data_IF_588738228580
#
_entry.id   IF_588738228580
#
_cell.length_a   1.000
_cell.length_b   1.000
_cell.length_c   1.000
_cell.angle_alpha   90.00
_cell.angle_beta   90.00
_cell.angle_gamma   90.00
#
_symmetry.space_group_name_H-M   'P 1'
#
loop_
_entity.id
_entity.type
_entity.pdbx_description
1 polymer ?
#
# COMPACT_ATOMS: atom_id res chain seq x y z
N UNK A 1 38.01 -30.88 54.38
CA UNK A 1 39.25 -31.88 53.99
C UNK A 1 39.51 -31.57 52.41
N UNK A 2 40.61 -30.69 52.12
CA UNK A 2 41.76 -30.74 52.23
C UNK A 2 42.41 -31.62 50.88
N UNK A 3 43.29 -30.54 50.13
CA UNK A 3 44.53 -30.65 49.53
C UNK A 3 44.39 -30.88 48.21
N UNK A 4 45.57 -30.75 47.47
CA UNK A 4 46.49 -29.78 47.61
C UNK A 4 47.22 -29.60 46.04
N UNK A 5 48.24 -28.81 45.55
CA UNK A 5 48.63 -28.18 44.82
C UNK A 5 49.92 -29.11 44.36
N UNK A 6 50.16 -29.18 43.21
CA UNK A 6 51.35 -28.74 42.60
C UNK A 6 51.71 -28.17 41.19
N UNK A 7 52.57 -27.27 40.96
CA UNK A 7 53.09 -26.89 39.66
C UNK A 7 54.33 -27.64 39.60
N UNK A 8 54.74 -27.42 38.16
CA UNK A 8 55.89 -27.63 37.63
C UNK A 8 56.01 -26.81 36.26
N UNK A 9 56.85 -25.94 36.45
CA UNK A 9 57.66 -25.02 35.52
C UNK A 9 58.99 -26.07 34.82
N UNK A 10 58.52 -25.98 32.99
CA UNK A 10 59.88 -26.43 32.41
C UNK A 10 60.06 -25.06 31.45
N UNK A 11 61.17 -24.40 31.57
CA UNK A 11 61.87 -23.59 30.21
C UNK A 11 62.38 -24.28 29.19
N UNK A 12 62.27 -23.51 28.04
CA UNK A 12 62.91 -23.75 26.71
C UNK A 12 62.71 -23.14 25.77
N UNK A 13 64.43 -22.08 25.20
CA UNK A 13 64.49 -21.45 24.48
C UNK A 13 64.40 -21.95 23.01
N UNK A 14 64.04 -21.20 21.90
CA UNK A 14 64.28 -21.45 21.12
C UNK A 14 63.89 -20.75 19.29
N UNK A 15 64.36 -19.70 18.98
CA UNK A 15 64.36 -18.53 18.60
C UNK A 15 64.17 -19.11 17.00
N UNK A 16 63.45 -18.16 15.89
CA UNK A 16 62.99 -17.89 14.88
C UNK A 16 62.26 -16.96 14.05
N UNK A 17 62.94 -15.45 13.90
CA UNK A 17 62.41 -14.87 13.29
C UNK A 17 61.32 -14.91 12.24
N UNK A 18 59.97 -14.41 12.30
CA UNK A 18 59.64 -14.76 10.91
C UNK A 18 58.05 -13.60 11.42
N UNK A 19 58.32 -12.26 11.26
CA UNK A 19 57.27 -11.14 10.97
C UNK A 19 56.11 -11.60 10.00
N UNK A 20 54.89 -12.59 9.95
CA UNK A 20 54.04 -12.34 9.53
C UNK A 20 52.69 -11.91 9.86
N UNK A 21 52.86 -10.34 8.95
CA UNK A 21 51.71 -9.68 8.76
C UNK A 21 50.23 -10.44 8.43
N UNK A 22 49.51 -9.96 9.46
CA UNK A 22 48.53 -10.56 9.99
C UNK A 22 47.58 -9.47 9.51
N UNK A 23 47.92 -9.67 7.87
CA UNK A 23 46.07 -8.92 7.23
C UNK A 23 44.58 -9.58 8.04
N UNK A 24 44.67 -8.35 8.97
CA UNK A 24 43.29 -8.34 9.42
C UNK A 24 42.22 -8.15 8.53
N UNK A 25 41.92 -8.59 8.02
CA UNK A 25 40.47 -8.74 7.25
C UNK A 25 39.83 -9.00 7.84
N UNK A 26 39.23 -7.40 8.43
CA UNK A 26 38.08 -7.06 8.81
C UNK A 26 37.03 -7.85 7.69
N UNK A 27 36.41 -8.71 7.86
CA UNK A 27 35.34 -9.15 7.34
C UNK A 27 34.19 -7.32 7.09
N UNK A 28 33.86 -7.06 6.52
CA UNK A 28 32.45 -6.14 6.36
C UNK A 28 31.32 -6.83 7.82
N UNK A 29 30.99 -5.55 8.50
CA UNK A 29 29.56 -5.86 8.71
C UNK A 29 28.57 -5.48 8.33
N UNK A 30 27.70 -6.82 8.20
CA UNK A 30 26.80 -6.90 7.18
C UNK A 30 26.29 -5.74 7.09
N UNK A 31 25.50 -5.39 5.96
CA UNK A 31 25.22 -3.97 5.65
C UNK A 31 24.15 -3.76 6.67
N UNK A 32 23.32 -3.19 7.36
CA UNK A 32 22.04 -2.57 8.12
C UNK A 32 21.19 -2.39 7.00
N UNK A 33 20.36 -3.51 7.04
CA UNK A 33 19.47 -2.95 5.93
C UNK A 33 18.43 -1.65 6.51
N UNK A 34 18.24 -0.76 5.79
CA UNK A 34 17.42 0.62 6.05
C UNK A 34 16.08 0.14 5.62
N UNK A 35 14.96 0.25 6.93
CA UNK A 35 13.59 -0.12 6.55
C UNK A 35 13.04 1.16 5.83
N UNK A 36 12.14 1.34 4.91
CA UNK A 36 11.38 2.28 4.01
C UNK A 36 9.98 1.85 4.48
N UNK A 37 8.95 2.49 5.53
CA UNK A 37 7.48 2.30 6.06
C UNK A 37 6.75 3.47 5.03
N UNK A 38 6.20 2.48 3.72
CA UNK A 38 5.33 2.95 3.52
C UNK A 38 3.93 2.52 3.78
N UNK A 39 3.15 4.03 3.87
CA UNK A 39 1.47 3.84 4.45
C UNK A 39 0.95 4.16 3.30
N UNK A 40 -0.27 3.16 2.52
CA UNK A 40 -0.15 3.69 1.39
C UNK A 40 -1.76 3.00 1.61
N UNK A 41 -2.71 3.38 0.57
CA UNK A 41 -3.98 2.92 0.16
C UNK A 41 -4.20 1.74 -0.25
N UNK A 42 -5.08 0.65 0.34
CA UNK A 42 -5.30 -0.96 -0.02
C UNK A 42 -5.37 -1.30 -1.92
N UNK A 43 -6.07 -0.13 -2.67
CA UNK A 43 -6.19 -0.36 -3.75
C UNK A 43 -4.75 0.34 -4.94
N UNK A 44 -3.73 0.57 -3.80
CA UNK A 44 -2.16 1.24 -4.53
C UNK A 44 -1.10 -0.38 -4.71
N UNK A 45 -2.15 -1.63 -3.56
CA UNK A 45 -0.96 -2.64 -3.27
C UNK A 45 -0.29 -3.23 -4.64
N UNK A 46 -0.78 -3.96 -5.73
CA UNK A 46 -0.38 -4.41 -6.54
C UNK A 46 0.78 -3.74 -7.21
N UNK A 47 0.39 -2.08 -7.55
CA UNK A 47 1.21 -1.40 -8.33
C UNK A 47 2.40 -1.17 -7.16
N UNK A 48 2.25 -0.60 -6.21
CA UNK A 48 3.24 -0.37 -5.44
C UNK A 48 4.25 -1.38 -5.30
N UNK A 49 4.16 -2.87 -4.98
CA UNK A 49 4.58 -4.27 -4.89
C UNK A 49 5.24 -4.45 -6.51
N UNK A 50 4.97 -3.93 -7.27
CA UNK A 50 6.12 -3.69 -8.43
C UNK A 50 6.94 -2.61 -8.61
N UNK A 51 6.74 -1.47 -8.10
CA UNK A 51 7.32 -0.27 -8.24
C UNK A 51 8.31 -0.57 -6.73
N UNK A 52 8.25 -1.35 -5.62
CA UNK A 52 9.43 -2.26 -4.37
C UNK A 52 10.33 -3.19 -5.12
N UNK A 53 10.14 -3.77 -6.03
CA UNK A 53 11.06 -4.46 -7.26
C UNK A 53 12.00 -3.30 -7.40
N UNK A 54 11.74 -2.39 -8.05
CA UNK A 54 12.65 -1.29 -8.39
C UNK A 54 13.59 -0.25 -8.06
N UNK A 55 12.92 0.09 -7.04
CA UNK A 55 13.27 0.58 -5.36
C UNK A 55 14.58 0.22 -4.93
N UNK A 56 14.14 -1.20 -5.16
CA UNK A 56 15.27 -2.48 -3.91
C UNK A 56 16.12 -2.59 -4.69
N UNK A 57 16.19 -2.46 -6.09
CA UNK A 57 17.52 -3.38 -7.18
C UNK A 57 18.03 -1.58 -7.40
N UNK A 58 17.31 -0.91 -7.28
CA UNK A 58 17.96 0.87 -7.36
C UNK A 58 18.68 1.20 -6.58
N UNK A 59 18.19 0.30 -5.02
CA UNK A 59 19.13 1.08 -3.85
C UNK A 59 19.07 0.05 -2.62
N UNK A 60 20.43 -0.88 -2.97
CA UNK A 60 21.06 -1.79 -2.36
C UNK A 60 20.38 -1.85 -0.82
N UNK A 61 20.38 -2.49 0.17
CA UNK A 61 20.77 -2.55 1.42
C UNK A 61 19.42 -1.92 1.99
N UNK A 62 18.25 -1.45 1.52
CA UNK A 62 17.03 -0.70 1.65
C UNK A 62 16.08 -1.97 1.78
N UNK A 63 15.27 -1.98 2.39
CA UNK A 63 13.72 -2.87 2.28
C UNK A 63 12.43 -1.84 2.27
N UNK A 64 11.49 -2.02 1.66
CA UNK A 64 10.57 -1.39 1.81
C UNK A 64 8.99 -1.82 2.27
N UNK A 65 9.29 -1.72 3.34
CA UNK A 65 7.76 -2.52 4.37
C UNK A 65 6.59 -1.45 3.95
N UNK A 66 5.37 -2.14 3.77
CA UNK A 66 3.90 -1.64 3.57
C UNK A 66 2.96 -2.21 4.41
N UNK A 67 2.44 -0.83 4.81
CA UNK A 67 1.01 -1.12 5.35
C UNK A 67 -0.03 -0.19 4.44
N UNK A 68 -0.99 -1.51 3.89
CA UNK A 68 -2.23 -1.75 2.75
C UNK A 68 -3.23 -1.45 3.99
N UNK A 69 -4.13 -0.10 3.76
CA UNK A 69 -5.26 -0.24 4.72
C UNK A 69 -5.82 0.62 4.42
N UNK A 70 -7.30 0.73 4.56
CA UNK A 70 -8.05 2.08 4.43
C UNK A 70 -7.36 3.66 4.62
N UNK A 71 -7.33 4.29 3.74
CA UNK A 71 -6.65 5.76 4.12
C UNK A 71 -7.46 6.09 5.58
N UNK A 72 -7.92 6.57 6.17
CA UNK A 72 -8.50 6.56 7.31
C UNK A 72 -8.25 6.01 8.06
N UNK A 73 -7.48 4.66 8.47
CA UNK A 73 -7.24 3.91 8.98
C UNK A 73 -5.68 4.29 9.10
N UNK A 74 -4.84 4.32 7.74
CA UNK A 74 -3.83 4.74 8.15
C UNK A 74 -3.26 5.74 8.64
N UNK A 75 -4.30 7.48 8.85
CA UNK A 75 -3.86 8.55 8.78
C UNK A 75 -4.63 8.11 10.76
N UNK A 76 -5.23 7.28 11.20
CA UNK A 76 -5.58 7.35 12.10
C UNK A 76 -4.10 6.71 13.37
N UNK A 77 -3.75 5.82 12.69
CA UNK A 77 -2.57 4.93 12.90
C UNK A 77 -1.10 6.21 13.55
N UNK A 78 -0.91 6.71 12.42
CA UNK A 78 -0.13 8.46 12.16
C UNK A 78 -0.48 8.93 13.08
N UNK A 79 -1.63 9.26 13.75
CA UNK A 79 -2.25 10.44 14.32
C UNK A 79 -1.81 9.65 15.96
N UNK A 80 -1.91 8.08 16.12
CA UNK A 80 -1.63 7.02 17.23
C UNK A 80 -0.17 7.28 17.49
N UNK A 81 0.78 7.83 16.55
CA UNK A 81 2.56 7.97 16.71
C UNK A 81 2.93 6.53 15.87
N UNK A 82 2.09 5.55 14.71
CA UNK A 82 2.77 4.59 14.13
C UNK A 82 4.33 5.41 13.17
N UNK A 83 5.07 4.69 13.00
CA UNK A 83 5.95 4.60 12.30
C UNK A 83 5.90 4.17 10.63
N UNK A 84 5.89 5.54 10.00
CA UNK A 84 6.00 5.60 8.90
C UNK A 84 6.95 6.69 8.22
N UNK A 85 7.31 6.97 6.98
CA UNK A 85 7.78 7.52 5.94
C UNK A 85 7.52 8.37 4.87
N UNK A 86 6.52 7.45 4.72
CA UNK A 86 5.21 8.11 3.18
C UNK A 86 4.28 7.56 3.63
N UNK A 87 3.21 8.43 3.01
CA UNK A 87 1.66 8.73 2.94
C UNK A 87 1.05 8.77 1.88
N UNK A 88 0.31 7.34 1.66
CA UNK A 88 -0.29 7.51 0.04
C UNK A 88 -2.10 7.45 0.43
N UNK A 89 -2.63 8.45 0.15
CA UNK A 89 -3.78 8.20 0.08
C UNK A 89 -4.89 8.11 -1.10
N UNK A 90 -6.17 7.51 -1.06
CA UNK A 90 -6.83 7.07 -2.16
C UNK A 90 -7.74 8.54 -2.11
N UNK A 91 -7.72 9.28 -1.79
CA UNK A 91 -8.58 10.99 -2.00
C UNK A 91 -7.72 11.27 -1.18
N UNK A 92 -8.01 13.38 -1.75
CA UNK A 92 -7.63 14.41 -1.19
C UNK A 92 -7.86 14.75 -0.02
N UNK A 93 -9.11 14.69 0.04
CA UNK A 93 -10.06 14.85 1.77
C UNK A 93 -9.50 14.02 3.06
N UNK A 94 -8.64 12.68 2.56
CA UNK A 94 -8.26 11.89 3.80
C UNK A 94 -6.64 12.42 4.15
N UNK A 95 -6.43 12.81 2.80
CA UNK A 95 -4.95 13.26 2.96
C UNK A 95 -4.86 15.00 3.68
N UNK A 96 -5.77 15.23 3.11
CA UNK A 96 -6.11 16.84 3.99
C UNK A 96 -5.99 17.17 5.68
N UNK A 97 -6.84 15.67 5.98
CA UNK A 97 -6.92 15.42 7.43
C UNK A 97 -5.68 15.47 8.06
N UNK A 98 -4.69 14.40 7.06
CA UNK A 98 -3.78 14.59 7.51
C UNK A 98 -2.46 15.26 7.77
N UNK A 99 -2.63 16.53 6.70
CA UNK A 99 -1.91 17.59 6.44
C UNK A 99 -2.19 18.76 7.72
N UNK A 100 -3.51 18.69 7.94
CA UNK A 100 -4.27 19.55 8.67
C UNK A 100 -4.11 19.27 10.13
N UNK A 101 -3.64 18.06 10.48
CA UNK A 101 -2.67 17.41 11.96
C UNK A 101 -1.54 17.57 12.05
N UNK A 102 -0.59 18.16 10.91
CA UNK A 102 0.65 18.35 10.81
C UNK A 102 1.49 16.90 10.61
N UNK A 103 0.53 16.05 9.74
CA UNK A 103 1.31 14.28 10.40
C UNK A 103 2.30 14.66 8.78
N UNK A 104 1.89 15.18 7.74
CA UNK A 104 2.76 15.08 6.37
C UNK A 104 3.44 15.95 6.15
N UNK A 105 4.43 16.26 5.07
CA UNK A 105 4.90 17.08 4.62
C UNK A 105 4.04 17.60 3.09
N UNK A 106 4.95 18.18 1.82
CA UNK A 106 4.17 18.60 0.73
C UNK A 106 3.71 17.91 0.07
N UNK A 107 2.35 17.56 -0.31
CA UNK A 107 1.37 16.40 -0.76
C UNK A 107 1.32 16.76 -2.70
N UNK A 108 1.59 15.81 -3.58
CA UNK A 108 1.62 15.74 -5.10
C UNK A 108 0.21 14.79 -5.44
N UNK A 109 -0.11 15.33 -5.89
CA UNK A 109 -1.40 13.94 -6.38
C UNK A 109 -0.46 13.69 -7.44
N UNK A 110 -0.81 12.48 -8.01
CA UNK A 110 -0.09 11.32 -8.84
C UNK A 110 -1.08 10.62 -10.05
N UNK A 111 -1.89 9.88 -9.13
CA UNK A 111 -2.79 9.11 -10.06
C UNK A 111 -4.55 10.02 -9.68
N UNK A 112 -5.19 9.32 -10.62
CA UNK A 112 -6.93 9.18 -10.36
C UNK A 112 -7.81 7.58 -10.42
N UNK A 113 -8.37 7.49 -10.36
CA UNK A 113 -9.36 6.32 -10.37
C UNK A 113 -10.69 5.88 -10.40
N UNK A 114 -11.70 5.20 -10.98
CA UNK A 114 -13.08 5.39 -10.93
C UNK A 114 -13.66 4.14 -10.58
N UNK A 115 -14.75 4.07 -9.83
CA UNK A 115 -15.72 2.76 -9.41
C UNK A 115 -16.24 2.17 -10.62
N UNK A 116 -16.22 0.78 -10.25
CA UNK A 116 -16.81 0.02 -10.90
C UNK A 116 -17.57 -0.76 -10.34
N UNK A 117 -18.30 -1.71 -10.46
CA UNK A 117 -18.97 -2.84 -10.02
C UNK A 117 -18.54 -4.37 -10.28
N UNK A 118 -17.87 -5.19 -9.45
CA UNK A 118 -17.76 -6.22 -9.43
C UNK A 118 -18.77 -7.49 -9.27
N UNK A 119 -18.84 -8.58 -10.11
CA UNK A 119 -19.71 -9.94 -9.32
C UNK A 119 -18.80 -10.88 -9.02
N UNK A 120 -19.11 -12.17 -8.44
CA UNK A 120 -18.06 -13.61 -8.47
C UNK A 120 -18.47 -13.37 -10.57
N UNK A 121 -17.01 -14.89 -10.60
CA UNK A 121 -17.02 -15.17 -11.62
C UNK A 121 -18.35 -15.71 -12.47
N UNK A 122 -18.87 -15.24 -13.38
CA UNK A 122 -19.80 -15.94 -13.88
C UNK A 122 -20.88 -15.05 -13.77
N UNK A 123 -21.01 -13.86 -12.55
CA UNK A 123 -21.97 -13.62 -12.41
C UNK A 123 -23.14 -14.42 -11.91
N UNK A 124 -23.31 -15.27 -10.97
CA UNK A 124 -24.12 -15.82 -10.48
C UNK A 124 -25.66 -15.74 -10.72
N UNK A 125 -25.65 -14.25 -9.49
CA UNK A 125 -26.88 -13.74 -9.87
C UNK A 125 -27.58 -12.56 -10.79
N UNK A 126 -27.03 -12.60 -11.96
CA UNK A 126 -27.16 -11.46 -12.92
C UNK A 126 -27.12 -10.21 -12.66
N UNK A 127 -26.49 -9.54 -12.15
CA UNK A 127 -26.07 -8.40 -11.41
C UNK A 127 -25.73 -7.61 -12.66
N UNK A 128 -26.48 -6.58 -13.37
CA UNK A 128 -26.12 -5.66 -14.52
C UNK A 128 -25.68 -4.63 -14.51
N UNK A 129 -25.94 -3.74 -13.26
CA UNK A 129 -25.49 -2.66 -13.20
C UNK A 129 -25.79 -1.76 -11.61
N UNK A 130 -26.14 -0.39 -11.15
CA UNK A 130 -26.19 -0.01 -9.87
C UNK A 130 -27.90 0.38 -10.51
N UNK A 131 -28.68 -0.83 -10.77
CA UNK A 131 -29.53 -0.82 -11.37
C UNK A 131 -30.55 -1.82 -10.42
N UNK A 132 -32.18 -2.14 -10.44
CA UNK A 132 -32.69 -3.25 -10.05
C UNK A 132 -32.38 -4.52 -9.68
N UNK A 133 -31.07 -5.24 -10.81
CA UNK A 133 -30.75 -6.32 -10.84
C UNK A 133 -29.72 -6.83 -8.97
N UNK A 134 -29.93 -5.31 -8.59
CA UNK A 134 -29.28 -5.40 -7.03
C UNK A 134 -30.18 -5.90 -6.00
N UNK A 135 -31.32 -5.65 -6.17
CA UNK A 135 -32.60 -5.61 -4.94
C UNK A 135 -32.53 -7.04 -4.48
N UNK A 136 -32.34 -7.86 -5.07
CA UNK A 136 -32.08 -9.17 -4.12
C UNK A 136 -30.93 -10.01 -4.09
N UNK A 137 -29.41 -9.02 -4.46
CA UNK A 137 -28.48 -9.07 -4.60
C UNK A 137 -27.39 -9.00 -2.91
N UNK A 138 -26.76 -9.56 -2.38
CA UNK A 138 -25.95 -9.55 -1.48
C UNK A 138 -24.51 -8.27 -1.76
N UNK A 139 -25.15 -7.07 -1.93
CA UNK A 139 -24.30 -5.65 -2.43
C UNK A 139 -23.29 -5.38 -1.19
N UNK A 140 -22.13 -5.49 -1.33
CA UNK A 140 -21.53 -5.12 -0.41
C UNK A 140 -20.63 -3.52 -0.21
N UNK A 141 -20.02 -2.64 0.07
CA UNK A 141 -19.74 -1.52 -0.59
C UNK A 141 -18.53 -1.04 0.42
N UNK A 142 -17.87 0.22 0.47
CA UNK A 142 -17.06 0.67 1.82
C UNK A 142 -17.83 1.13 2.50
N UNK A 143 -17.44 1.17 3.69
CA UNK A 143 -17.44 2.28 4.61
C UNK A 143 -17.37 3.69 4.18
N UNK A 144 -18.47 4.91 4.51
CA UNK A 144 -18.72 5.95 4.03
C UNK A 144 -17.42 6.87 4.52
N UNK A 145 -16.87 6.62 5.35
CA UNK A 145 -15.21 7.46 5.93
C UNK A 145 -14.02 6.76 5.29
N UNK A 146 -14.12 5.42 4.45
CA UNK A 146 -13.42 4.98 3.65
C UNK A 146 -13.37 6.24 2.37
N UNK A 147 -12.10 6.07 1.77
CA UNK A 147 -11.58 7.04 -0.01
C UNK A 147 -13.18 5.90 -0.51
N UNK A 148 -12.80 4.71 -0.78
CA UNK A 148 -14.25 4.04 -1.93
C UNK A 148 -15.56 4.36 -1.74
N UNK A 149 -15.81 4.58 -0.12
CA UNK A 149 -17.25 4.40 0.47
C UNK A 149 -17.82 5.58 0.34
N UNK A 150 -16.98 6.93 0.34
CA UNK A 150 -17.10 8.62 0.15
C UNK A 150 -17.07 8.67 -1.30
N UNK A 151 -16.41 8.08 -1.91
CA UNK A 151 -16.67 8.18 -3.52
C UNK A 151 -18.22 7.53 -4.24
N UNK A 152 -18.82 6.31 -4.12
CA UNK A 152 -19.52 5.60 -3.80
C UNK A 152 -20.96 6.31 -3.77
N UNK A 153 -21.04 7.17 -2.71
CA UNK A 153 -22.06 7.81 -1.62
C UNK A 153 -22.31 9.70 -2.54
N UNK A 154 -20.77 9.63 -3.39
CA UNK A 154 -21.00 10.69 -4.34
C UNK A 154 -21.52 10.58 -5.47
N UNK A 155 -20.93 9.15 -6.13
CA UNK A 155 -21.06 9.02 -7.47
C UNK A 155 -23.11 8.18 -7.53
N UNK A 156 -23.20 7.67 -6.90
CA UNK A 156 -24.76 7.16 -6.45
C UNK A 156 -25.02 8.73 -6.19
N UNK A 157 -25.01 9.58 -5.08
CA UNK A 157 -25.81 11.05 -5.49
C UNK A 157 -25.93 11.81 -6.76
N UNK A 158 -25.25 11.96 -7.58
CA UNK A 158 -24.54 12.26 -8.67
C UNK A 158 -26.05 11.40 -9.83
N UNK A 159 -25.83 10.27 -9.81
CA UNK A 159 -26.95 9.48 -10.24
C UNK A 159 -28.50 9.24 -10.04
N UNK A 160 -28.65 9.84 -8.92
CA UNK A 160 -29.90 9.77 -8.46
C UNK A 160 -30.62 8.23 -7.84
N UNK A 161 -29.29 7.39 -7.57
CA UNK A 161 -29.84 6.35 -7.11
C UNK A 161 -29.71 5.74 -5.38
N UNK A 162 -30.09 5.25 -4.83
CA UNK A 162 -29.53 4.87 -3.48
C UNK A 162 -29.27 3.12 -3.64
N UNK A 163 -28.60 2.91 -2.78
CA UNK A 163 -28.29 0.99 -2.45
C UNK A 163 -28.19 0.78 -1.14
N UNK A 164 -28.48 -0.17 -1.36
CA UNK A 164 -28.91 -0.88 0.21
C UNK A 164 -27.68 -2.23 0.45
N UNK A 165 -26.41 -1.68 0.99
CA UNK A 165 -25.56 -3.34 0.84
C UNK A 165 -25.59 -3.90 2.15
N UNK A 166 -25.71 -4.77 2.27
CA UNK A 166 -25.33 -6.12 3.25
C UNK A 166 -24.42 -5.39 4.47
N UNK A 167 -23.33 -5.35 3.86
CA UNK A 167 -22.60 -4.51 4.59
C UNK A 167 -21.47 -3.64 4.08
N UNK A 168 -21.10 -2.59 5.27
CA UNK A 168 -19.70 -1.74 4.48
C UNK A 168 -18.45 -2.55 5.67
N UNK A 169 -17.46 -2.10 4.39
CA UNK A 169 -16.11 -2.51 4.50
C UNK A 169 -15.18 -1.48 4.93
N UNK A 170 -14.06 -2.32 5.91
CA UNK A 170 -12.99 -0.54 5.67
C UNK A 170 -12.62 -0.29 4.61
N UNK A 171 -12.31 -0.80 3.79
CA UNK A 171 -11.24 -0.73 2.62
C UNK A 171 -12.25 -1.60 1.13
N UNK A 172 -11.31 -1.18 0.22
CA UNK A 172 -11.93 -1.47 -1.02
C UNK A 172 -11.18 -3.27 -1.22
N UNK A 173 -10.50 -3.64 -0.96
CA UNK A 173 -9.77 -4.84 -0.94
C UNK A 173 -10.71 -6.05 -0.06
N UNK A 174 -11.36 -5.42 1.21
CA UNK A 174 -12.13 -6.92 2.26
C UNK A 174 -13.53 -6.21 1.48
N UNK A 175 -13.85 -5.64 0.29
CA UNK A 175 -14.95 -5.63 -0.74
C UNK A 175 -14.95 -6.93 -1.66
N UNK A 176 -13.61 -6.35 -2.31
CA UNK A 176 -13.07 -7.44 -3.37
C UNK A 176 -13.20 -8.32 -3.09
N UNK A 177 -12.69 -9.11 -1.61
CA UNK A 177 -12.22 -10.37 -0.98
C UNK A 177 -13.68 -10.86 -0.62
N UNK A 178 -15.14 -10.59 -0.34
CA UNK A 178 -16.31 -10.83 0.17
C UNK A 178 -16.80 -10.86 -1.56
N UNK A 179 -16.60 -10.38 -2.45
CA UNK A 179 -17.28 -10.65 -4.04
C UNK A 179 -16.03 -12.10 -4.74
N UNK A 180 -15.07 -12.10 -4.48
CA UNK A 180 -14.20 -12.90 -4.84
C UNK A 180 -14.35 -14.47 -4.64
N UNK A 181 -14.81 -14.53 -2.98
CA UNK A 181 -14.95 -15.75 -2.21
C UNK A 181 -16.29 -16.07 -2.52
N UNK A 182 -17.16 -15.62 -3.31
CA UNK A 182 -18.22 -15.67 -3.25
C UNK A 182 -19.71 -15.67 -2.03
N UNK A 183 -19.04 -14.70 -1.06
CA UNK A 183 -19.39 -14.56 0.26
C UNK A 183 -20.84 -13.42 0.13
N UNK A 184 -20.43 -12.41 -0.97
CA UNK A 184 -21.59 -11.56 -1.77
C UNK A 184 -21.70 -11.80 -3.29
N UNK A 185 -22.82 -11.05 -3.73
CA UNK A 185 -23.67 -11.32 -4.95
C UNK A 185 -22.60 -10.14 -6.15
N UNK A 186 -22.54 -8.52 -5.26
CA UNK A 186 -21.83 -7.75 -6.47
C UNK A 186 -21.10 -7.06 -4.69
N UNK A 187 -20.33 -6.13 -5.34
CA UNK A 187 -19.39 -5.33 -4.82
C UNK A 187 -19.07 -3.81 -5.88
N UNK A 188 -18.79 -2.59 -4.63
CA UNK A 188 -18.43 -1.51 -5.94
C UNK A 188 -16.95 -1.20 -5.21
N UNK A 189 -16.24 -1.32 -6.23
CA UNK A 189 -14.79 -1.44 -6.08
C UNK A 189 -13.83 -0.24 -6.94
N UNK A 190 -12.41 0.06 -7.25
CA UNK A 190 -12.31 1.09 -7.87
C UNK A 190 -11.61 -0.10 -9.48
N UNK A 191 -11.91 0.38 -10.62
CA UNK A 191 -11.67 -0.64 -11.75
C UNK A 191 -10.13 -0.96 -11.67
N UNK A 192 -9.04 -0.35 -11.10
CA UNK A 192 -7.74 -1.60 -11.02
C UNK A 192 -7.85 -2.31 -10.07
N UNK A 193 -9.18 -2.50 -9.35
CA UNK A 193 -9.39 -3.69 -8.08
C UNK A 193 -9.72 -4.80 -9.00
N UNK A 194 -10.33 -4.38 -10.11
CA UNK A 194 -11.25 -5.71 -10.25
C UNK A 194 -10.37 -5.96 -11.63
N UNK A 195 -9.49 -4.98 -12.18
CA UNK A 195 -8.49 -5.34 -12.90
C UNK A 195 -7.20 -6.42 -12.41
N UNK A 196 -6.88 -5.85 -11.74
CA UNK A 196 -6.18 -6.82 -10.38
C UNK A 196 -6.94 -8.39 -10.29
N UNK A 197 -7.76 -8.68 -10.19
CA UNK A 197 -8.68 -9.61 -10.11
C UNK A 197 -9.85 -10.11 -11.32
N UNK A 198 -9.24 -10.18 -12.09
CA UNK A 198 -10.30 -10.62 -13.39
C UNK A 198 -10.45 -11.61 -13.75
N UNK A 199 -9.56 -13.13 -12.87
CA UNK A 199 -10.10 -13.88 -13.26
C UNK A 199 -10.60 -14.43 -11.94
N UNK A 200 -11.14 -14.06 -10.62
CA UNK A 200 -11.91 -14.18 -9.60
C UNK A 200 -13.06 -13.34 -9.50
N UNK A 201 -13.34 -12.24 -10.54
CA UNK A 201 -13.95 -11.42 -9.97
C UNK A 201 -14.80 -11.03 -11.45
N UNK A 202 -16.05 -10.57 -12.39
CA UNK A 202 -16.42 -10.14 -13.66
C UNK A 202 -16.56 -8.82 -13.25
N UNK A 203 -15.63 -7.50 -14.08
CA UNK A 203 -16.47 -6.60 -13.88
C UNK A 203 -17.47 -5.83 -14.92
N UNK A 204 -18.30 -5.13 -14.17
CA UNK A 204 -19.60 -4.51 -14.53
C UNK A 204 -19.75 -2.80 -14.68
N UNK A 205 -19.51 -2.02 -15.55
CA UNK A 205 -19.61 -1.09 -16.09
C UNK A 205 -20.59 -0.52 -15.50
N UNK A 206 -20.15 0.77 -14.13
CA UNK A 206 -21.57 1.49 -13.83
C UNK A 206 -20.98 2.80 -14.98
N UNK A 207 -22.56 3.25 -15.35
CA UNK A 207 -23.14 4.10 -16.22
C UNK A 207 -22.65 5.49 -15.35
N UNK A 208 -21.80 6.17 -15.72
CA UNK A 208 -21.72 7.45 -15.71
C UNK A 208 -20.45 8.20 -14.31
N UNK A 209 -20.06 6.79 -13.97
CA UNK A 209 -18.77 6.69 -13.23
C UNK A 209 -18.07 7.52 -13.26
N UNK A 210 -17.27 8.07 -14.39
CA UNK A 210 -16.69 9.15 -14.87
C UNK A 210 -16.89 10.68 -13.98
N UNK A 211 -18.10 10.69 -13.34
CA UNK A 211 -19.10 12.18 -12.73
C UNK A 211 -18.36 11.92 -11.19
N UNK A 212 -17.45 10.62 -10.91
CA UNK A 212 -17.22 10.52 -9.84
C UNK A 212 -15.84 9.72 -9.90
N UNK A 213 -14.56 10.94 -9.26
CA UNK A 213 -13.25 10.17 -9.54
C UNK A 213 -12.30 10.74 -8.42
N UNK A 214 -11.96 9.61 -7.87
CA UNK A 214 -10.71 9.84 -6.59
C UNK A 214 -9.72 10.66 -7.34
N UNK A 215 -8.57 11.16 -6.93
CA UNK A 215 -7.36 11.68 -7.11
C UNK A 215 -6.73 11.16 -5.56
N UNK A 216 -5.54 10.51 -5.84
CA UNK A 216 -4.69 9.67 -5.25
C UNK A 216 -3.43 11.28 -4.59
N UNK A 217 -3.35 11.59 -3.60
CA UNK A 217 -2.03 12.32 -3.47
C UNK A 217 -1.05 11.17 -2.36
N UNK A 218 0.51 11.44 -2.42
CA UNK A 218 1.46 10.96 -2.21
C UNK A 218 2.34 12.10 -1.25
N UNK A 219 2.48 12.43 0.06
CA UNK A 219 3.30 12.71 0.57
C UNK A 219 4.52 12.11 1.99
N UNK A 220 5.37 13.06 2.22
CA UNK A 220 6.56 12.72 3.15
C UNK A 220 5.81 12.59 4.32
N UNK A 221 6.06 11.36 5.39
CA UNK A 221 5.06 12.24 7.19
C UNK A 221 6.56 12.92 7.38
N UNK A 222 6.20 13.84 8.37
CA UNK A 222 6.70 15.09 8.99
C UNK A 222 7.61 14.27 9.85
N UNK A 223 7.23 13.55 10.38
CA UNK A 223 8.11 12.98 11.21
C UNK A 223 9.06 11.46 11.09
N UNK A 224 8.96 11.70 9.70
CA UNK A 224 9.98 10.64 9.10
C UNK A 224 11.75 10.26 9.69
N UNK A 225 12.32 9.83 10.02
CA UNK A 225 13.81 9.07 10.38
C UNK A 225 14.67 9.45 8.86
N UNK A 226 13.50 9.02 7.50
CA UNK A 226 14.33 8.52 6.50
C UNK A 226 13.95 9.24 5.31
N UNK A 227 14.05 10.77 5.50
CA UNK A 227 13.44 11.74 4.82
C UNK A 227 14.07 11.05 3.46
N UNK A 228 15.53 11.03 2.66
CA UNK A 228 15.80 10.83 1.55
C UNK A 228 15.78 9.92 0.77
N UNK A 229 15.18 8.89 1.73
CA UNK A 229 14.76 7.61 1.15
C UNK A 229 13.13 7.66 1.03
N UNK A 230 12.05 8.27 1.86
CA UNK A 230 11.09 8.76 0.94
C UNK A 230 10.77 9.95 0.25
N UNK A 231 11.60 10.74 -0.06
CA UNK A 231 11.88 11.35 -1.41
C UNK A 231 12.23 10.33 -2.37
N UNK A 232 13.43 9.49 -2.65
CA UNK A 232 13.10 8.69 -3.67
C UNK A 232 12.50 7.86 -3.83
N UNK A 233 11.63 7.18 -2.98
CA UNK A 233 10.32 6.77 -3.25
C UNK A 233 9.13 7.44 -4.26
N UNK A 234 8.86 8.67 -3.45
CA UNK A 234 8.23 9.49 -3.97
C UNK A 234 8.65 9.78 -5.47
N UNK A 235 9.85 10.25 -5.48
CA UNK A 235 10.20 10.69 -6.75
C UNK A 235 10.03 9.18 -7.98
N UNK A 236 10.11 7.96 -7.39
CA UNK A 236 10.43 7.04 -8.41
C UNK A 236 8.82 7.23 -8.82
N UNK A 237 7.88 6.90 -7.46
CA UNK A 237 6.11 7.20 -7.75
C UNK A 237 5.78 7.97 -8.85
N UNK A 238 6.15 9.54 -8.85
CA UNK A 238 6.11 10.55 -9.83
C UNK A 238 6.91 10.29 -11.26
N UNK A 239 7.90 8.97 -11.54
CA UNK A 239 8.62 8.85 -12.26
C UNK A 239 7.82 8.58 -13.43
N UNK A 240 8.43 8.66 -15.25
CA UNK A 240 7.68 8.16 -16.13
C UNK A 240 7.90 6.43 -16.11
N UNK A 241 8.50 5.84 -15.32
CA UNK A 241 8.63 4.45 -15.54
C UNK A 241 7.69 4.23 -14.07
N UNK A 242 7.29 4.79 -12.90
CA UNK A 242 6.46 4.68 -11.98
C UNK A 242 5.24 4.91 -12.56
N UNK A 243 5.01 5.94 -13.40
CA UNK A 243 3.48 6.44 -13.63
C UNK A 243 3.10 5.38 -14.84
N UNK A 244 3.71 4.36 -15.72
CA UNK A 244 3.77 3.43 -16.53
C UNK A 244 3.24 2.42 -15.74
N UNK A 245 3.70 2.06 -14.54
CA UNK A 245 3.32 0.69 -13.55
C UNK A 245 1.63 1.25 -13.53
N UNK A 246 1.45 2.29 -13.18
CA UNK A 246 -0.15 2.29 -12.85
C UNK A 246 -0.97 2.67 -14.20
N UNK A 247 -0.52 2.75 -15.07
CA UNK A 247 -1.12 3.27 -16.36
C UNK A 247 -1.69 1.85 -16.59
N UNK A 248 -0.74 0.63 -16.53
CA UNK A 248 -0.82 -0.80 -16.74
C UNK A 248 -1.67 -1.20 -15.73
N UNK A 249 -1.91 -0.95 -14.71
CA UNK A 249 -2.64 -1.55 -13.51
C UNK A 249 -4.19 -0.55 -13.51
N UNK A 250 -4.09 0.38 -14.29
CA UNK A 250 -5.46 0.88 -14.82
C UNK A 250 -5.72 1.92 -14.36
N UNK A 251 -4.96 2.66 -13.40
CA UNK A 251 -4.83 3.85 -12.98
C UNK A 251 -5.27 4.96 -14.29
N UNK A 252 -5.43 6.10 -13.89
CA UNK A 252 -5.35 7.29 -15.26
C UNK A 252 -4.03 8.13 -13.68
N UNK A 253 -3.10 8.67 -14.91
CA UNK A 253 -2.01 9.28 -14.29
C UNK A 253 -2.58 11.07 -14.13
N UNK A 254 -2.25 11.81 -13.37
CA UNK A 254 -2.49 13.29 -12.95
C UNK A 254 -1.80 13.51 -14.14
N UNK A 255 -2.82 14.55 -14.53
CA UNK A 255 -2.21 15.74 -15.28
C UNK A 255 -0.86 16.29 -15.14
N UNK A 256 -0.21 16.78 -15.64
CA UNK A 256 1.40 17.19 -15.21
C UNK A 256 0.64 18.51 -15.48
#
# INVERSE_FOLDING_TARGET
>A
LAATATALALTACGGGGGSAAQSDRTAPAPAQTAVLNVFAAASLKEAFGELEKTFEAATPGVDVAFNFAGSQDLVSQLAEGADADVLATANESTMAKAAEAGLVGEQTVFLSNTLTLVAPKGNPAGVTGLDSSLDNAKLVVCDTEAPCGKLTKELTGALGITLNPVSAEPNVKDVLGKVASGEADAGVVYRTDANAAKDQVEAIDIQGADQAVNKYPIAPVEATKNAELAQKWIALVLSPEGQSVFERAGFTPAAQ
#
